data_IF_086538379157
#
_entry.id   IF_086538379157
#
_cell.length_a   1.000
_cell.length_b   1.000
_cell.length_c   1.000
_cell.angle_alpha   90.00
_cell.angle_beta   90.00
_cell.angle_gamma   90.00
#
_symmetry.space_group_name_H-M   'P 1'
#
loop_
_entity.id
_entity.type
_entity.pdbx_description
1 polymer ?
#
# COMPACT_ATOMS: atom_id res chain seq x y z
N UNK A 1 34.96 15.97 -11.05
CA UNK A 1 34.05 15.32 -11.67
C UNK A 1 34.22 15.80 -12.41
N UNK A 2 33.89 14.74 -13.63
CA UNK A 2 34.01 15.42 -15.72
C UNK A 2 32.77 15.83 -15.80
N UNK A 3 32.64 17.00 -16.35
CA UNK A 3 31.67 18.21 -16.80
C UNK A 3 30.48 17.16 -17.99
N UNK A 4 29.27 16.75 -17.82
CA UNK A 4 28.52 16.51 -18.40
C UNK A 4 27.45 17.00 -18.39
N UNK A 5 26.32 16.61 -19.51
CA UNK A 5 25.03 17.56 -19.34
C UNK A 5 24.14 17.10 -18.32
N UNK A 6 23.10 18.17 -18.60
CA UNK A 6 21.83 17.61 -17.31
C UNK A 6 21.38 16.73 -17.23
N UNK A 7 21.34 16.30 -16.21
CA UNK A 7 20.25 15.08 -15.72
C UNK A 7 18.33 15.65 -15.90
N UNK A 8 18.02 14.99 -16.46
CA UNK A 8 16.32 14.72 -16.96
C UNK A 8 15.71 13.92 -15.45
N UNK A 9 15.07 14.77 -14.87
CA UNK A 9 14.06 14.57 -13.33
C UNK A 9 12.37 13.94 -13.84
N UNK A 10 12.13 13.19 -13.67
CA UNK A 10 10.65 13.08 -13.94
C UNK A 10 9.87 12.25 -12.27
N UNK A 11 9.24 12.48 -12.24
CA UNK A 11 8.13 11.62 -11.31
C UNK A 11 7.27 10.60 -11.74
N UNK A 12 7.19 9.48 -11.20
CA UNK A 12 5.98 9.02 -12.15
C UNK A 12 5.57 8.38 -10.56
N UNK A 13 3.92 8.54 -10.86
CA UNK A 13 3.06 8.31 -9.90
C UNK A 13 2.73 6.56 -9.81
N UNK A 14 2.73 5.70 -8.85
CA UNK A 14 2.45 4.18 -9.00
C UNK A 14 1.22 4.19 -7.88
N UNK A 15 0.45 3.41 -7.82
CA UNK A 15 -0.73 2.71 -7.37
C UNK A 15 -0.27 1.69 -6.49
N UNK A 16 -0.90 1.43 -5.25
CA UNK A 16 -0.17 0.54 -4.44
C UNK A 16 -0.20 -1.07 -4.94
N UNK A 17 -0.75 -1.43 -5.91
CA UNK A 17 -1.32 -2.90 -6.78
C UNK A 17 -0.13 -2.65 -7.84
N UNK A 18 0.13 -1.22 -8.27
CA UNK A 18 1.40 -1.47 -9.15
C UNK A 18 2.74 -1.83 -8.17
N UNK A 19 2.61 -1.15 -7.09
CA UNK A 19 3.53 -1.57 -6.11
C UNK A 19 4.03 -3.03 -6.03
N UNK A 20 2.70 -4.01 -5.59
CA UNK A 20 2.33 -5.23 -5.61
C UNK A 20 3.37 -6.00 -7.02
N UNK A 21 2.90 -5.87 -7.71
CA UNK A 21 3.13 -6.25 -9.11
C UNK A 21 4.53 -6.03 -9.78
N UNK A 22 4.70 -4.43 -9.46
CA UNK A 22 5.95 -4.17 -10.27
C UNK A 22 5.01 -3.52 -11.68
N UNK A 23 5.83 -2.79 -12.31
CA UNK A 23 4.88 -2.13 -13.37
C UNK A 23 6.43 -1.95 -14.75
N UNK A 24 6.19 -1.98 -15.72
CA UNK A 24 6.87 -1.34 -17.05
C UNK A 24 6.18 -0.07 -17.80
N UNK A 25 6.77 0.81 -17.85
CA UNK A 25 6.37 2.54 -18.16
C UNK A 25 6.64 3.01 -19.17
N UNK A 26 6.05 3.06 -20.76
CA UNK A 26 6.92 4.16 -21.42
C UNK A 26 6.88 5.47 -21.11
N UNK A 27 8.05 5.98 -20.95
CA UNK A 27 8.22 7.51 -20.47
C UNK A 27 8.39 8.16 -21.79
N UNK A 28 8.19 8.85 -22.44
CA UNK A 28 8.43 10.35 -23.81
C UNK A 28 9.10 11.04 -22.40
N UNK A 29 10.53 11.43 -23.08
CA UNK A 29 11.92 12.14 -22.38
C UNK A 29 12.21 13.29 -23.65
N UNK A 30 12.43 14.74 -23.25
CA UNK A 30 12.39 15.23 -24.88
C UNK A 30 14.16 15.32 -25.10
N UNK A 31 14.27 15.33 -26.59
CA UNK A 31 15.83 14.80 -27.18
C UNK A 31 16.04 15.85 -27.81
N UNK A 32 17.35 15.57 -28.40
CA UNK A 32 17.52 16.73 -29.86
C UNK A 32 16.99 16.05 -31.54
N UNK A 33 16.93 15.28 -31.04
CA UNK A 33 16.44 13.93 -32.46
C UNK A 33 14.77 14.61 -32.61
N UNK A 34 14.25 14.57 -31.38
CA UNK A 34 12.72 15.21 -30.91
C UNK A 34 12.24 13.82 -29.81
N UNK A 35 10.78 13.87 -29.62
CA UNK A 35 11.06 12.83 -28.02
C UNK A 35 11.41 11.51 -28.57
N UNK A 36 11.83 11.20 -27.42
CA UNK A 36 12.38 9.57 -27.05
C UNK A 36 11.58 8.87 -25.96
N UNK A 37 10.80 7.51 -26.47
CA UNK A 37 10.80 6.44 -26.17
C UNK A 37 11.95 5.68 -24.85
N UNK A 38 11.39 5.89 -23.51
CA UNK A 38 12.15 5.37 -22.57
C UNK A 38 11.40 4.09 -21.83
N UNK A 39 11.63 3.03 -21.79
CA UNK A 39 11.37 1.71 -21.08
C UNK A 39 11.53 2.07 -19.20
N UNK A 40 11.05 2.15 -18.79
CA UNK A 40 11.23 2.77 -16.97
C UNK A 40 10.72 0.85 -16.34
N UNK A 41 10.96 0.34 -16.06
CA UNK A 41 10.83 -1.10 -15.11
C UNK A 41 11.11 -0.93 -13.71
N UNK A 42 9.70 -0.84 -13.15
CA UNK A 42 9.62 -0.55 -11.78
C UNK A 42 9.35 -1.62 -10.98
N UNK A 43 10.46 -1.77 -10.10
CA UNK A 43 10.42 -3.45 -9.55
C UNK A 43 9.27 -3.34 -8.33
N UNK A 44 8.92 -4.20 -8.21
CA UNK A 44 7.98 -5.07 -7.26
C UNK A 44 8.18 -4.56 -6.00
N UNK A 45 7.51 -3.72 -4.53
CA UNK A 45 8.18 -3.45 -3.36
C UNK A 45 8.87 -2.06 -3.44
N UNK A 46 9.06 -1.31 -4.70
CA UNK A 46 9.65 -0.20 -4.63
C UNK A 46 9.29 0.87 -3.46
N UNK A 47 9.33 2.17 -2.97
CA UNK A 47 9.19 2.48 -1.97
C UNK A 47 8.78 4.05 -2.63
N UNK A 48 7.98 4.85 -2.25
CA UNK A 48 7.95 6.19 -2.37
C UNK A 48 8.85 6.85 -2.32
N UNK A 49 9.38 7.71 -2.72
CA UNK A 49 11.10 8.85 -3.20
C UNK A 49 12.23 8.04 -3.69
N UNK A 50 11.89 6.64 -3.69
CA UNK A 50 13.13 5.73 -4.33
C UNK A 50 13.44 6.72 -5.83
N UNK A 51 14.63 6.36 -6.01
CA UNK A 51 14.71 7.04 -7.29
C UNK A 51 15.51 5.77 -8.18
N UNK A 52 15.24 5.28 -9.42
CA UNK A 52 15.57 4.67 -10.70
C UNK A 52 16.46 5.39 -11.57
N UNK A 53 17.98 5.58 -12.03
CA UNK A 53 18.64 5.91 -12.31
C UNK A 53 18.97 5.15 -13.77
N UNK A 54 18.71 6.23 -14.99
CA UNK A 54 19.16 5.30 -16.06
C UNK A 54 20.14 6.34 -16.91
N UNK A 55 21.68 6.11 -16.83
CA UNK A 55 22.51 6.50 -16.99
C UNK A 55 22.77 6.61 -18.79
N UNK A 56 23.22 8.09 -18.91
CA UNK A 56 23.25 8.42 -19.87
C UNK A 56 21.93 8.77 -21.28
N UNK A 57 20.84 8.74 -20.21
CA UNK A 57 19.44 9.01 -20.76
C UNK A 57 18.81 10.29 -20.43
N UNK A 58 19.48 10.87 -20.02
CA UNK A 58 19.10 12.82 -20.00
C UNK A 58 19.67 13.51 -20.95
N UNK A 59 19.92 14.67 -20.56
CA UNK A 59 20.04 15.72 -21.47
C UNK A 59 21.35 15.58 -22.69
N UNK A 60 21.26 15.98 -23.54
CA UNK A 60 22.51 15.78 -24.78
C UNK A 60 22.36 17.43 -25.53
N UNK A 61 22.61 18.36 -24.98
CA UNK A 61 22.18 19.72 -26.15
C UNK A 61 23.65 20.04 -26.30
N UNK A 62 24.23 19.91 -25.12
CA UNK A 62 26.12 19.93 -25.41
C UNK A 62 26.81 18.88 -26.31
N UNK A 63 26.78 18.88 -27.32
CA UNK A 63 27.61 17.37 -28.04
C UNK A 63 28.81 17.52 -28.03
N UNK A 64 29.82 18.55 -27.37
CA UNK A 64 31.22 18.06 -26.74
C UNK A 64 31.07 17.67 -25.13
N UNK A 65 30.27 17.38 -24.57
CA UNK A 65 29.82 16.41 -23.18
C UNK A 65 29.04 15.18 -23.07
N UNK A 66 29.22 14.53 -22.40
CA UNK A 66 28.68 13.38 -22.34
C UNK A 66 27.84 13.19 -21.96
N UNK A 67 26.33 12.58 -22.39
CA UNK A 67 25.11 12.91 -22.04
C UNK A 67 24.65 12.70 -20.18
N UNK A 68 24.10 13.68 -20.12
CA UNK A 68 23.04 13.57 -18.49
C UNK A 68 22.75 12.11 -18.12
N UNK A 69 22.30 11.97 -17.39
CA UNK A 69 20.97 10.69 -16.89
C UNK A 69 19.79 11.22 -16.55
N UNK A 70 18.59 10.10 -17.15
CA UNK A 70 17.49 10.53 -16.53
C UNK A 70 17.13 9.56 -15.25
N UNK A 71 16.55 10.67 -14.07
CA UNK A 71 16.46 10.21 -12.65
C UNK A 71 14.49 10.25 -12.57
N UNK A 72 14.32 8.94 -12.41
CA UNK A 72 12.77 8.65 -12.51
C UNK A 72 12.11 8.44 -10.96
N UNK A 73 11.94 9.62 -9.79
CA UNK A 73 11.57 9.52 -8.68
C UNK A 73 10.28 8.89 -8.84
N UNK A 74 10.16 8.04 -7.69
CA UNK A 74 8.42 7.48 -7.68
C UNK A 74 7.84 7.99 -6.39
N UNK A 75 6.66 8.57 -6.43
CA UNK A 75 5.93 8.60 -6.07
C UNK A 75 4.64 7.66 -6.14
N UNK A 76 4.21 7.18 -4.25
CA UNK A 76 2.91 6.33 -4.44
C UNK A 76 2.17 6.73 -4.10
N UNK A 77 0.77 6.75 -4.81
CA UNK A 77 -0.77 7.27 -4.34
C UNK A 77 -1.43 6.54 -3.00
N UNK A 78 -1.71 7.39 -1.87
CA UNK A 78 -2.11 7.07 -0.90
C UNK A 78 -3.85 6.10 -1.79
N UNK A 79 -3.63 5.04 -0.70
CA UNK A 79 -4.88 3.93 -1.08
C UNK A 79 -5.88 4.03 -0.24
N UNK A 80 -6.86 3.77 -0.93
CA UNK A 80 -8.55 4.08 0.16
C UNK A 80 -8.43 2.80 1.13
N UNK A 81 -8.46 2.21 0.80
CA UNK A 81 -8.21 0.55 1.79
C UNK A 81 -6.88 0.94 2.46
N UNK A 82 -6.01 0.39 2.29
CA UNK A 82 -4.46 -0.25 2.44
C UNK A 82 -3.82 1.41 3.06
N UNK A 83 -3.05 0.98 4.31
CA UNK A 83 -1.80 1.34 4.89
C UNK A 83 -0.86 0.92 4.48
N UNK A 84 0.65 1.60 4.19
CA UNK A 84 1.66 1.01 4.01
C UNK A 84 2.60 0.96 4.94
N UNK A 85 2.95 0.09 5.98
CA UNK A 85 4.11 -0.30 7.17
C UNK A 85 5.12 -0.78 6.70
N UNK A 86 6.31 -0.21 6.15
CA UNK A 86 7.25 -1.07 5.54
C UNK A 86 6.63 -1.84 4.71
N UNK A 87 7.07 -3.25 4.23
CA UNK A 87 6.47 -4.21 3.44
C UNK A 87 5.06 -5.11 3.95
N UNK A 88 4.81 -4.51 4.94
CA UNK A 88 3.00 -4.52 5.96
C UNK A 88 2.17 -3.79 4.94
N UNK A 89 0.75 -4.01 5.03
CA UNK A 89 -0.66 -3.38 4.66
C UNK A 89 -0.83 -3.58 5.94
N UNK A 90 -2.15 -2.19 6.33
CA UNK A 90 -2.54 -2.19 7.65
C UNK A 90 -4.11 -1.67 6.80
N UNK A 91 -5.10 -2.28 6.97
CA UNK A 91 -6.19 -2.26 7.04
C UNK A 91 -7.69 -2.14 8.53
N UNK A 92 -8.27 -1.19 8.36
CA UNK A 92 -9.21 -0.79 9.75
C UNK A 92 -10.40 -1.78 9.05
N UNK A 93 -10.82 -2.59 9.86
CA UNK A 93 -12.61 -2.81 10.05
C UNK A 93 -12.98 -2.57 11.26
N UNK A 94 -14.56 -2.22 10.70
CA UNK A 94 -15.29 -2.46 11.88
C UNK A 94 -15.89 -3.14 12.22
N UNK A 95 -16.22 -3.56 13.52
CA UNK A 95 -17.65 -4.82 14.31
C UNK A 95 -18.07 -3.83 15.27
N UNK A 96 -19.37 -4.52 15.41
CA UNK A 96 -19.91 -3.98 16.39
C UNK A 96 -20.00 -4.36 18.05
N UNK A 97 -20.08 -3.94 19.19
CA UNK A 97 -19.66 -4.52 20.49
C UNK A 97 -19.82 -6.01 20.53
N UNK A 98 -21.40 -6.15 20.15
CA UNK A 98 -22.06 -7.79 20.43
C UNK A 98 -20.46 -8.47 19.35
N UNK A 99 -20.84 -8.58 18.21
CA UNK A 99 -19.59 -9.14 17.71
C UNK A 99 -18.34 -9.38 18.43
N UNK A 100 -17.62 -8.37 18.76
CA UNK A 100 -16.64 -7.90 19.69
C UNK A 100 -16.79 -9.24 20.79
N UNK A 101 -17.44 -9.27 21.47
CA UNK A 101 -17.85 -9.92 22.78
C UNK A 101 -18.29 -11.28 22.60
N UNK A 102 -18.85 -11.78 21.08
CA UNK A 102 -19.38 -13.37 21.11
C UNK A 102 -18.88 -13.92 20.04
N UNK A 103 -17.36 -13.07 19.45
CA UNK A 103 -16.98 -13.71 18.36
C UNK A 103 -17.55 -13.85 17.16
N UNK A 104 -16.75 -13.45 15.86
CA UNK A 104 -18.10 -13.21 14.60
C UNK A 104 -16.59 -13.93 13.90
N UNK A 105 -16.89 -13.56 12.21
CA UNK A 105 -16.17 -14.00 11.40
C UNK A 105 -16.49 -12.86 9.66
N UNK A 106 -15.19 -12.37 9.53
CA UNK A 106 -15.56 -11.59 8.30
C UNK A 106 -14.77 -11.40 7.18
N UNK A 107 -14.94 -11.36 6.00
CA UNK A 107 -13.82 -11.68 4.84
C UNK A 107 -13.62 -10.07 4.40
N UNK A 108 -12.17 -10.21 4.17
CA UNK A 108 -11.77 -9.03 3.82
C UNK A 108 -10.97 -9.32 2.47
N UNK A 109 -10.76 -8.78 1.70
CA UNK A 109 -10.29 -8.52 0.54
C UNK A 109 -8.67 -7.79 0.43
N UNK A 110 -7.65 -8.92 -0.29
CA UNK A 110 -6.26 -8.37 -0.37
C UNK A 110 -6.14 -7.79 -1.46
N UNK A 111 -4.87 -7.32 -1.57
CA UNK A 111 -4.22 -6.57 -1.95
C UNK A 111 -4.28 -7.09 -3.70
N UNK A 112 -3.53 -8.37 -3.73
CA UNK A 112 -3.89 -9.20 -4.99
C UNK A 112 -5.38 -9.48 -5.32
N UNK A 113 -6.62 -8.89 -4.76
CA UNK A 113 -8.00 -9.77 -4.68
C UNK A 113 -8.68 -11.05 -4.19
N UNK A 114 -8.07 -12.11 -3.13
CA UNK A 114 -8.00 -12.50 -2.51
C UNK A 114 -8.94 -12.37 -2.01
N UNK A 115 -10.15 -13.24 -0.91
CA UNK A 115 -10.89 -13.30 -0.23
C UNK A 115 -10.70 -14.13 0.68
N UNK A 116 -10.06 -13.59 2.13
CA UNK A 116 -9.53 -13.81 2.87
C UNK A 116 -11.05 -14.10 4.24
N UNK A 117 -11.05 -15.41 4.81
CA UNK A 117 -12.17 -15.43 6.13
C UNK A 117 -11.09 -15.71 7.58
N UNK A 118 -11.85 -14.19 8.08
CA UNK A 118 -11.01 -13.97 9.38
C UNK A 118 -11.82 -14.32 10.18
N UNK A 119 -11.40 -15.11 11.27
CA UNK A 119 -12.34 -15.16 12.48
C UNK A 119 -11.59 -14.23 13.70
N UNK A 120 -12.68 -13.60 13.97
CA UNK A 120 -12.80 -12.62 15.42
C UNK A 120 -12.88 -13.75 16.00
N UNK A 121 -11.86 -13.81 17.41
CA UNK A 121 -11.75 -14.52 18.69
C UNK A 121 -13.56 -13.79 19.60
N UNK A 122 -13.74 -14.37 20.54
CA UNK A 122 -14.70 -13.94 21.74
C UNK A 122 -13.66 -12.70 22.99
N UNK A 123 -14.33 -11.81 22.94
CA UNK A 123 -13.75 -10.83 23.89
C UNK A 123 -12.11 -10.31 23.14
N UNK A 124 -12.78 -9.75 21.70
CA UNK A 124 -11.91 -8.73 20.63
C UNK A 124 -11.88 -7.54 21.38
N UNK A 125 -10.47 -7.20 21.86
CA UNK A 125 -10.67 -5.57 22.41
C UNK A 125 -10.52 -4.82 21.13
N UNK A 126 -10.83 -3.34 21.00
CA UNK A 126 -10.73 -2.23 20.44
C UNK A 126 -9.08 -2.19 19.69
N UNK A 127 -8.98 -1.92 19.17
CA UNK A 127 -7.25 -1.73 18.23
C UNK A 127 -6.68 -3.17 18.21
N UNK A 128 -7.21 -4.20 18.66
CA UNK A 128 -6.68 -5.65 18.33
C UNK A 128 -6.36 -5.47 16.98
N UNK A 129 -5.04 -6.15 16.25
CA UNK A 129 -4.06 -6.37 15.29
C UNK A 129 -4.61 -8.15 14.82
N UNK A 130 -4.68 -8.51 13.99
CA UNK A 130 -5.45 -9.53 13.50
C UNK A 130 -4.40 -9.80 12.17
N UNK A 131 -3.41 -10.39 12.06
CA UNK A 131 -2.38 -10.67 11.14
C UNK A 131 -2.31 -11.90 10.07
N UNK A 132 -2.31 -11.56 8.72
CA UNK A 132 -2.77 -12.46 7.84
C UNK A 132 -0.96 -12.70 6.98
N UNK A 133 -0.54 -13.47 6.96
CA UNK A 133 0.62 -13.75 6.98
C UNK A 133 1.07 -14.20 5.21
N UNK A 134 1.79 -13.29 4.83
CA UNK A 134 2.42 -13.32 3.19
C UNK A 134 1.20 -12.91 2.86
N UNK A 135 0.33 -11.60 3.30
CA UNK A 135 -0.33 -10.93 2.23
C UNK A 135 -0.32 -9.68 2.43
N UNK A 136 1.12 -8.95 2.68
CA UNK A 136 1.51 -7.54 2.51
C UNK A 136 2.00 -7.97 1.19
N UNK A 137 2.78 -6.46 1.23
CA UNK A 137 3.71 -6.17 0.17
C UNK A 137 4.58 -7.02 -0.58
N UNK A 138 5.67 -7.12 -1.72
CA UNK A 138 6.53 -7.91 -1.83
C UNK A 138 8.08 -7.23 -1.27
N UNK A 139 9.06 -7.49 -0.24
CA UNK A 139 10.09 -6.84 -0.30
C UNK A 139 11.00 -6.41 -1.67
N UNK A 140 11.68 -5.30 -1.80
CA UNK A 140 12.25 -5.05 -3.55
C UNK A 140 13.45 -6.09 -3.26
N UNK A 141 14.25 -6.89 -2.79
CA UNK A 141 15.24 -7.02 -2.57
C UNK A 141 14.88 -9.07 -2.28
N UNK A 142 14.44 -9.11 -1.39
CA UNK A 142 14.22 -10.59 -1.38
C UNK A 142 13.07 -10.95 -1.98
N UNK A 143 11.97 -10.17 -2.09
CA UNK A 143 10.61 -10.91 -2.68
C UNK A 143 10.20 -12.03 -2.03
N UNK A 144 10.69 -11.78 -0.73
CA UNK A 144 9.17 -12.16 0.52
C UNK A 144 8.09 -11.11 0.79
N UNK A 145 6.69 -11.63 0.99
CA UNK A 145 5.80 -10.59 1.41
C UNK A 145 5.94 -10.50 2.80
N UNK A 146 5.38 -9.66 3.06
CA UNK A 146 4.72 -8.81 4.17
C UNK A 146 3.83 -9.44 4.58
N UNK A 147 3.30 -8.85 5.71
CA UNK A 147 1.88 -9.35 6.24
C UNK A 147 0.76 -8.45 5.80
N UNK A 148 -0.51 -8.88 6.07
CA UNK A 148 -1.87 -7.92 6.13
C UNK A 148 -1.98 -7.84 7.40
N UNK A 149 -2.16 -6.65 8.29
CA UNK A 149 -2.80 -6.31 9.41
C UNK A 149 -3.83 -5.55 9.45
N UNK A 150 -4.83 -6.65 9.77
CA UNK A 150 -5.77 -6.12 10.02
C UNK A 150 -6.89 -5.36 11.54
N UNK A 151 -6.71 -4.08 11.89
CA UNK A 151 -7.03 -3.57 13.15
C UNK A 151 -8.15 -3.15 13.31
N UNK A 152 -8.72 -4.08 14.25
CA UNK A 152 -10.61 -4.06 14.28
C UNK A 152 -11.13 -2.87 14.87
N UNK A 153 -11.93 -1.79 14.94
CA UNK A 153 -12.05 -1.30 15.35
C UNK A 153 -13.55 -1.86 16.31
N UNK A 154 -14.08 -1.08 17.21
CA UNK A 154 -14.86 -1.94 18.00
C UNK A 154 -16.16 -0.35 17.91
N UNK A 155 -17.62 -0.77 17.44
CA UNK A 155 -18.32 0.37 17.55
C UNK A 155 -19.64 -0.02 18.48
N UNK A 156 -20.09 0.70 19.29
CA UNK A 156 -20.94 0.86 20.08
C UNK A 156 -22.37 1.18 19.11
N UNK A 157 -23.53 0.21 18.87
CA UNK A 157 -24.23 0.85 18.41
C UNK A 157 -25.22 1.39 19.08
N UNK A 158 -25.67 2.87 18.75
CA UNK A 158 -26.36 3.90 19.01
C UNK A 158 -28.02 3.29 18.89
N UNK A 159 -28.78 2.80 18.04
CA UNK A 159 -30.03 2.90 17.80
C UNK A 159 -30.72 1.67 18.73
N UNK A 160 -30.85 1.22 19.70
CA UNK A 160 -31.12 0.10 20.05
C UNK A 160 -32.34 0.00 20.81
N UNK A 161 -33.20 -0.93 20.54
CA UNK A 161 -34.88 -0.65 21.25
C UNK A 161 -34.73 -0.23 23.43
N UNK A 162 -35.93 -0.31 23.29
CA UNK A 162 -36.23 -0.05 24.75
C UNK A 162 -36.36 -1.90 25.34
N UNK A 163 -36.41 -2.80 24.79
CA UNK A 163 -36.58 -3.79 24.84
C UNK A 163 -35.01 -4.86 24.78
N UNK A 164 -34.72 -4.40 24.13
CA UNK A 164 -32.86 -4.63 23.54
C UNK A 164 -32.17 -3.96 25.13
N UNK A 165 -32.72 -2.70 24.87
CA UNK A 165 -31.66 -2.26 26.43
C UNK A 165 -32.18 -2.56 27.96
N UNK A 166 -33.30 -3.05 27.67
CA UNK A 166 -33.83 -3.82 29.18
C UNK A 166 -33.37 -5.41 29.68
N UNK A 167 -33.30 -5.90 28.63
CA UNK A 167 -32.52 -6.80 28.18
C UNK A 167 -30.83 -6.97 28.26
N UNK A 168 -29.90 -6.34 27.84
CA UNK A 168 -28.85 -5.72 28.35
C UNK A 168 -28.41 -5.92 29.67
N UNK A 169 -29.40 -4.48 30.52
CA UNK A 169 -29.33 -4.32 31.74
C UNK A 169 -29.68 -5.87 32.40
N UNK A 170 -30.55 -6.54 32.48
CA UNK A 170 -30.59 -7.62 33.03
C UNK A 170 -29.45 -8.57 32.87
N UNK A 171 -28.78 -8.65 31.61
CA UNK A 171 -27.52 -9.01 31.72
C UNK A 171 -26.34 -8.82 32.24
N UNK A 172 -26.21 -7.23 32.67
CA UNK A 172 -25.04 -6.49 32.99
C UNK A 172 -25.30 -6.56 34.96
N UNK A 173 -26.31 -6.55 34.68
CA UNK A 173 -27.02 -6.99 36.52
C UNK A 173 -26.62 -8.16 36.76
N UNK A 174 -26.61 -9.62 35.60
CA UNK A 174 -26.44 -10.78 36.39
C UNK A 174 -24.77 -11.15 36.54
N UNK A 175 -23.68 -10.13 36.00
CA UNK A 175 -22.48 -10.46 36.05
C UNK A 175 -21.75 -10.29 37.61
#
# INVERSE_FOLDING_TARGET
ARPKNKNINISLQLTLEDVFRGKDVAAEIPSKSGPKIVNIQVPAGISRGQQIRYQGMGDQQAPNLPPGDLIVTIDVLNHHVFKRQGNDLVLEKKINAFEAMLGSSMVVETIDKKRLNINIPKGTQPDTVLSCRGEGLPDIQTKNRGDLLVRIKVVVPKNLSDSTLDGLKKIYDGL
#
